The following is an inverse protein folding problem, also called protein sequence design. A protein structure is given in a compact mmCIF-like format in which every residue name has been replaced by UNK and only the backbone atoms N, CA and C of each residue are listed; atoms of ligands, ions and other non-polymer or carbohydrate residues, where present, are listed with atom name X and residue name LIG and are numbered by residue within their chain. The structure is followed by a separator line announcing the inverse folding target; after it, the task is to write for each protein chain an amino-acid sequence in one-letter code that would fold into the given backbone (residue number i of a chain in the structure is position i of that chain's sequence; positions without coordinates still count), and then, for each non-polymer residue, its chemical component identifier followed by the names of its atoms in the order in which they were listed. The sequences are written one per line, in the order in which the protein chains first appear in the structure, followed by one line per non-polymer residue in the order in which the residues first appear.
data_IF_739473663171
#
_entry.id   IF_739473663171
#
_cell.length_a   1.000
_cell.length_b   1.000
_cell.length_c   1.000
_cell.angle_alpha   90.00
_cell.angle_beta   90.00
_cell.angle_gamma   90.00
#
_symmetry.space_group_name_H-M   'P 1'
#
loop_
_entity.id
_entity.type
_entity.pdbx_description
1 polymer ?
#
# COMPACT_ATOMS: atom_id res chain seq x y z
N UNK A 1 15.30 -18.33 23.90
CA UNK A 1 14.43 -17.24 23.47
C UNK A 1 14.11 -17.94 22.03
N UNK A 2 12.64 -17.55 21.79
CA UNK A 2 12.53 -17.50 20.46
C UNK A 2 13.34 -17.06 19.59
N UNK A 3 13.40 -17.88 18.36
CA UNK A 3 14.18 -17.53 17.25
C UNK A 3 13.40 -16.12 16.34
N UNK A 4 11.93 -15.88 16.67
CA UNK A 4 11.48 -15.33 16.02
C UNK A 4 11.62 -14.01 17.32
N UNK A 5 11.74 -13.94 17.97
CA UNK A 5 12.04 -12.76 19.46
C UNK A 5 13.30 -12.11 18.97
N UNK A 6 14.49 -12.96 18.74
CA UNK A 6 15.67 -12.74 18.48
C UNK A 6 16.10 -12.10 17.19
N UNK A 7 15.44 -12.47 16.15
CA UNK A 7 14.92 -11.94 14.61
C UNK A 7 14.97 -10.27 15.03
N UNK A 8 13.40 -10.05 15.45
CA UNK A 8 12.93 -9.22 16.26
C UNK A 8 13.37 -7.96 17.20
N UNK A 9 14.88 -8.42 17.54
CA UNK A 9 15.36 -7.81 18.81
C UNK A 9 16.74 -7.57 18.05
N UNK A 10 17.44 -8.18 16.96
CA UNK A 10 18.18 -7.78 15.68
C UNK A 10 17.76 -6.44 14.82
N UNK A 11 16.18 -6.94 14.45
CA UNK A 11 15.80 -5.93 13.78
C UNK A 11 15.56 -4.49 14.76
N UNK A 12 15.22 -4.84 15.66
CA UNK A 12 15.52 -3.37 16.49
C UNK A 12 16.41 -2.66 16.88
N UNK A 13 17.50 -3.29 17.15
CA UNK A 13 18.95 -2.41 16.97
C UNK A 13 19.65 -2.41 15.84
N UNK A 14 19.31 -2.67 15.24
CA UNK A 14 19.66 -2.08 13.32
C UNK A 14 18.88 -1.16 12.86
N UNK A 15 17.54 -1.13 13.58
CA UNK A 15 16.66 0.00 13.37
C UNK A 15 17.03 1.19 14.15
N UNK A 16 17.78 0.89 15.27
CA UNK A 16 18.03 1.59 16.39
C UNK A 16 18.89 2.20 16.07
N UNK A 17 20.44 1.64 15.57
CA UNK A 17 21.28 2.14 15.20
C UNK A 17 21.28 3.21 14.01
N UNK A 18 20.81 2.72 12.73
CA UNK A 18 20.98 3.24 11.48
C UNK A 18 20.21 4.75 11.73
N UNK A 19 18.72 4.27 12.15
CA UNK A 19 17.46 5.46 12.13
C UNK A 19 17.32 6.31 13.17
N UNK A 20 18.20 5.89 14.19
CA UNK A 20 18.60 6.64 15.53
C UNK A 20 16.75 6.96 16.48
N UNK A 21 16.49 8.08 16.36
CA UNK A 21 14.74 8.12 17.46
C UNK A 21 14.03 7.68 15.28
N UNK A 22 13.66 7.91 14.72
CA UNK A 22 13.19 7.67 13.78
C UNK A 22 13.00 6.14 13.65
N UNK A 23 14.52 5.53 13.66
CA UNK A 23 14.09 4.11 13.04
C UNK A 23 13.21 2.98 14.64
N UNK A 24 13.53 3.42 15.99
CA UNK A 24 12.82 3.15 16.91
C UNK A 24 11.26 3.37 16.49
N UNK A 25 10.94 4.75 16.18
CA UNK A 25 9.47 4.79 16.21
C UNK A 25 9.17 3.92 14.76
N UNK A 26 9.79 3.83 13.66
CA UNK A 26 9.40 2.77 12.89
C UNK A 26 9.32 1.78 13.02
N UNK A 27 10.00 1.18 13.90
CA UNK A 27 9.77 -0.45 14.60
C UNK A 27 8.88 -0.47 15.37
N UNK A 28 8.33 0.55 16.14
CA UNK A 28 7.18 0.74 16.90
C UNK A 28 6.00 0.84 16.34
N UNK A 29 5.98 1.39 14.98
CA UNK A 29 4.61 1.25 14.00
C UNK A 29 4.51 0.39 13.58
N UNK A 30 5.41 -0.96 13.05
CA UNK A 30 5.42 -2.24 12.64
C UNK A 30 4.01 -2.58 13.26
N UNK A 31 4.40 -2.50 15.47
CA UNK A 31 3.31 -3.14 15.77
C UNK A 31 1.83 -2.79 15.75
N UNK A 32 2.06 -1.41 15.53
CA UNK A 32 0.84 -0.39 16.07
C UNK A 32 0.23 -0.93 14.83
N UNK A 33 0.59 -0.86 13.48
CA UNK A 33 -0.09 -1.32 12.17
C UNK A 33 -0.30 -2.55 12.36
N UNK A 34 0.17 -3.94 12.76
CA UNK A 34 -0.03 -5.14 13.00
C UNK A 34 -1.29 -5.26 13.90
N UNK A 35 -1.38 -4.48 15.27
CA UNK A 35 -2.76 -4.04 15.78
C UNK A 35 -3.73 -3.83 14.86
N UNK A 36 -3.74 -2.50 14.64
CA UNK A 36 -4.65 -2.34 13.31
C UNK A 36 -5.14 -3.23 12.44
N UNK A 37 -4.29 -3.78 11.84
CA UNK A 37 -4.95 -5.12 10.91
C UNK A 37 -4.83 -5.91 11.53
N UNK A 38 -4.64 -6.57 13.10
CA UNK A 38 -5.51 -7.40 13.78
C UNK A 38 -6.99 -7.31 13.87
N UNK A 39 -7.05 -6.01 14.70
CA UNK A 39 -8.34 -4.90 14.88
C UNK A 39 -9.56 -5.06 13.44
N UNK A 40 -8.83 -4.97 12.63
CA UNK A 40 -9.75 -4.77 11.01
C UNK A 40 -10.33 -5.93 10.62
N UNK A 41 -9.13 -7.45 11.47
CA UNK A 41 -10.09 -8.35 10.61
C UNK A 41 -11.04 -8.89 11.93
N UNK A 42 -10.88 -8.79 13.47
CA UNK A 42 -12.14 -8.87 14.19
C UNK A 42 -13.33 -8.20 13.75
N UNK A 43 -13.81 -6.82 13.52
CA UNK A 43 -14.17 -5.82 13.26
C UNK A 43 -15.00 -6.48 11.63
N UNK A 44 -14.26 -7.10 10.97
CA UNK A 44 -14.64 -7.61 9.38
C UNK A 44 -15.66 -8.66 9.57
N UNK A 45 -15.42 -9.48 10.61
CA UNK A 45 -16.59 -10.41 11.38
C UNK A 45 -17.92 -10.09 11.78
N UNK A 46 -17.59 -8.62 12.48
CA UNK A 46 -18.83 -8.26 13.25
C UNK A 46 -19.76 -7.16 12.41
N UNK A 47 -19.10 -6.44 11.45
CA UNK A 47 -19.46 -4.96 10.67
C UNK A 47 -19.95 -6.24 9.24
N UNK A 48 -21.25 -5.59 8.65
CA UNK A 48 -22.03 -5.10 7.44
C UNK A 48 -21.22 -5.11 6.38
N UNK A 49 -20.31 -4.41 6.57
CA UNK A 49 -19.82 -3.26 5.23
C UNK A 49 -18.16 -3.53 5.71
N UNK A 50 -17.57 -4.39 5.16
CA UNK A 50 -15.83 -5.15 5.09
C UNK A 50 -14.75 -4.05 4.50
N UNK A 51 -15.41 -2.86 3.35
CA UNK A 51 -14.38 -1.82 2.89
C UNK A 51 -14.51 -0.49 3.23
N UNK A 52 -15.86 -0.50 4.33
CA UNK A 52 -15.50 0.99 4.99
C UNK A 52 -14.29 0.69 6.15
N UNK A 53 -14.60 -0.75 6.71
CA UNK A 53 -13.23 -1.21 8.09
C UNK A 53 -12.26 -1.37 7.70
N UNK A 54 -12.15 -1.53 6.12
CA UNK A 54 -10.79 -1.34 5.40
C UNK A 54 -9.92 0.02 5.10
N UNK A 55 -11.14 1.21 5.00
CA UNK A 55 -10.60 2.42 4.80
C UNK A 55 -10.10 3.09 5.74
N UNK A 56 -10.95 2.69 7.11
CA UNK A 56 -10.47 3.26 8.31
C UNK A 56 -9.30 3.14 8.89
N UNK A 57 -9.32 1.34 8.33
CA UNK A 57 -7.48 1.31 8.66
C UNK A 57 -7.00 1.47 7.93
N UNK A 58 -6.83 1.76 6.66
CA UNK A 58 -6.04 2.34 6.02
C UNK A 58 -5.44 3.53 6.74
N UNK A 59 -6.72 4.75 6.57
CA UNK A 59 -6.55 6.06 7.09
C UNK A 59 -5.30 5.96 8.08
N UNK A 60 -6.06 4.98 9.27
CA UNK A 60 -4.99 4.87 10.76
C UNK A 60 -4.02 4.50 10.35
N UNK A 61 -3.48 3.56 9.06
CA UNK A 61 -1.94 3.04 9.15
C UNK A 61 -1.33 4.31 8.48
N UNK A 62 -2.04 5.20 7.95
CA UNK A 62 -1.41 6.29 6.91
C UNK A 62 -1.02 7.58 8.34
N UNK A 63 -2.04 7.29 9.37
CA UNK A 63 -1.99 8.08 10.74
C UNK A 63 -0.85 8.52 11.31
N UNK A 64 -0.55 6.50 11.53
CA UNK A 64 0.78 6.25 11.69
C UNK A 64 2.03 6.13 11.18
N UNK A 65 2.29 5.74 10.28
CA UNK A 65 3.12 6.04 9.33
C UNK A 65 3.38 7.72 9.25
N UNK A 66 2.72 8.84 8.65
CA UNK A 66 3.26 9.53 8.35
C UNK A 66 3.38 10.58 9.55
N UNK A 67 2.62 10.89 10.39
CA UNK A 67 2.23 11.70 11.83
C UNK A 67 3.56 11.16 13.12
N UNK A 68 3.41 9.57 13.23
CA UNK A 68 3.63 9.08 14.42
C UNK A 68 4.98 8.94 13.90
N UNK A 69 5.85 8.74 12.86
CA UNK A 69 7.12 8.35 12.27
C UNK A 69 7.73 9.92 12.01
N UNK A 70 7.07 10.54 11.30
CA UNK A 70 7.55 11.53 10.54
C UNK A 70 7.51 12.88 11.06
N UNK A 71 6.63 12.93 12.35
CA UNK A 71 6.09 14.31 13.12
C UNK A 71 5.26 15.22 12.28
N UNK A 72 4.91 15.38 12.78
CA UNK A 72 3.37 16.54 11.88
C UNK A 72 4.42 17.99 11.37
N UNK A 73 4.39 17.75 10.10
CA UNK A 73 4.41 19.10 8.94
C UNK A 73 3.75 18.88 7.77
N UNK A 74 4.22 20.17 6.83
CA UNK A 74 3.54 20.70 5.66
C UNK A 74 3.98 19.36 4.81
N UNK A 75 4.76 18.18 4.61
CA UNK A 75 5.45 17.60 4.09
C UNK A 75 4.08 16.21 4.37
N UNK A 76 4.35 16.03 5.42
CA UNK A 76 3.42 14.67 5.91
C UNK A 76 1.92 15.04 5.87
N UNK A 77 1.50 16.28 6.05
CA UNK A 77 0.37 16.43 6.07
C UNK A 77 0.03 16.39 4.20
N UNK A 78 0.33 16.97 3.40
CA UNK A 78 0.24 16.84 1.91
C UNK A 78 0.44 15.46 1.12
N UNK A 79 1.06 14.67 1.81
CA UNK A 79 1.91 13.17 1.74
C UNK A 79 0.35 12.45 1.98
N UNK A 80 0.11 12.66 3.39
CA UNK A 80 -1.22 12.02 4.33
C UNK A 80 -2.84 12.54 3.04
N UNK A 81 -2.55 13.54 2.93
CA UNK A 81 -4.58 14.21 1.94
C UNK A 81 -3.99 13.51 0.35
N UNK A 82 -2.99 13.01 -0.24
CA UNK A 82 -2.46 12.30 -1.33
C UNK A 82 -2.67 11.07 -1.28
N UNK A 83 -2.93 10.65 -0.07
CA UNK A 83 -2.77 9.13 0.14
C UNK A 83 -4.15 8.75 0.27
N UNK A 84 -5.48 9.62 0.76
CA UNK A 84 -6.76 9.62 1.53
C UNK A 84 -7.01 10.19 -0.05
N UNK A 85 -7.00 10.94 -0.79
CA UNK A 85 -7.69 10.95 -1.97
C UNK A 85 -7.18 9.29 -2.97
N UNK A 86 -6.00 9.21 -3.55
CA UNK A 86 -5.45 8.08 -4.00
C UNK A 86 -6.06 6.63 -3.78
N UNK A 87 -6.50 6.35 -2.00
CA UNK A 87 -7.10 5.19 -1.84
C UNK A 87 -8.83 5.60 -2.55
N UNK A 88 -9.31 7.08 -2.48
CA UNK A 88 -10.88 7.42 -2.70
C UNK A 88 -10.79 6.63 -4.50
N UNK A 89 -9.85 7.19 -5.13
CA UNK A 89 -9.88 6.91 -6.56
C UNK A 89 -9.40 5.55 -6.97
N UNK A 90 -8.73 4.74 -5.99
CA UNK A 90 -8.07 2.87 -6.08
C UNK A 90 -9.45 1.77 -5.96
N UNK A 91 -10.48 2.63 -5.05
CA UNK A 91 -11.76 2.02 -4.34
C UNK A 91 -12.48 2.28 -5.42
N UNK A 92 -12.54 3.16 -6.21
CA UNK A 92 -13.68 3.36 -7.22
C UNK A 92 -12.98 2.34 -8.59
N UNK A 93 -11.90 2.10 -8.81
CA UNK A 93 -11.19 1.57 -9.88
C UNK A 93 -11.28 0.24 -9.39
N UNK A 94 -11.26 -0.33 -8.24
CA UNK A 94 -11.55 -1.44 -8.16
C UNK A 94 -12.67 -1.92 -7.94
N UNK A 95 -13.80 -1.17 -7.42
CA UNK A 95 -15.19 -1.64 -7.93
C UNK A 95 -15.55 -1.70 -9.25
N UNK A 96 -14.83 -0.91 -10.09
CA UNK A 96 -15.06 -1.08 -11.83
C UNK A 96 -14.88 -2.66 -12.09
N UNK A 97 -13.18 -2.94 -11.80
CA UNK A 97 -12.80 -4.16 -12.32
C UNK A 97 -13.66 -5.13 -11.74
N UNK A 98 -13.79 -5.19 -10.45
CA UNK A 98 -14.46 -6.33 -10.23
C UNK A 98 -15.89 -7.25 -10.46
N UNK A 99 -17.08 -5.90 -10.67
CA UNK A 99 -17.71 -5.79 -11.73
C UNK A 99 -17.48 -6.56 -12.91
N UNK A 100 -16.77 -6.18 -13.77
CA UNK A 100 -16.16 -6.54 -14.80
C UNK A 100 -15.47 -7.58 -14.99
N UNK A 101 -14.52 -8.13 -13.98
CA UNK A 101 -13.41 -9.63 -14.11
C UNK A 101 -14.40 -10.89 -13.14
N UNK A 102 -15.45 -10.23 -12.29
CA UNK A 102 -16.33 -10.94 -11.40
C UNK A 102 -14.91 -12.10 -10.77
N UNK A 103 -14.25 -10.84 -9.88
CA UNK A 103 -13.78 -12.20 -9.02
C UNK A 103 -14.70 -12.42 -7.85
N UNK A 104 -14.48 -13.96 -7.94
CA UNK A 104 -15.33 -14.60 -7.09
C UNK A 104 -14.71 -14.70 -5.40
N UNK A 105 -13.46 -14.47 -5.06
CA UNK A 105 -12.57 -14.67 -4.44
C UNK A 105 -11.47 -15.40 -4.56
N UNK A 106 -11.68 -16.69 -3.02
CA UNK A 106 -10.68 -17.58 -3.68
C UNK A 106 -10.75 -18.58 -4.96
N UNK A 107 -9.60 -18.78 -5.42
CA UNK A 107 -9.61 -19.41 -6.37
C UNK A 107 -9.57 -20.92 -6.18
N UNK A 108 -9.87 -22.37 -6.96
CA UNK A 108 -9.77 -23.70 -6.26
C UNK A 108 -8.37 -24.05 -5.52
N UNK A 109 -7.13 -23.89 -6.07
CA UNK A 109 -6.06 -24.12 -5.48
C UNK A 109 -6.21 -23.22 -3.58
N UNK A 110 -7.08 -22.51 -3.34
CA UNK A 110 -6.78 -21.49 -2.18
C UNK A 110 -8.30 -22.01 -0.78
N UNK A 111 -9.16 -22.74 -2.49
CA UNK A 111 -10.51 -23.02 -1.42
C UNK A 111 -10.26 -24.50 -1.00
N UNK A 112 -9.55 -25.46 -1.08
CA UNK A 112 -9.38 -26.46 -0.73
C UNK A 112 -8.94 -26.74 0.51
N UNK A 113 -8.20 -25.61 1.27
CA UNK A 113 -7.55 -25.31 2.37
C UNK A 113 -8.46 -24.92 3.36
N UNK A 114 -9.75 -23.93 2.59
CA UNK A 114 -10.28 -23.19 3.43
C UNK A 114 -11.81 -24.19 4.14
N UNK A 115 -11.99 -25.24 2.78
CA UNK A 115 -13.27 -26.14 2.57
C UNK A 115 -13.13 -27.16 3.97
N UNK A 116 -11.39 -27.34 4.41
CA UNK A 116 -10.98 -28.31 5.28
C UNK A 116 -11.33 -28.01 6.74
N UNK A 117 -11.91 -26.54 7.13
CA UNK A 117 -12.12 -25.88 8.03
C UNK A 117 -13.65 -25.26 8.36
N UNK A 118 -14.66 -24.89 7.30
CA UNK A 118 -15.57 -24.34 7.70
C UNK A 118 -16.25 -23.63 6.37
N UNK A 119 -17.37 -24.09 5.99
CA UNK A 119 -17.69 -23.01 4.11
C UNK A 119 -18.26 -21.68 5.00
N UNK A 120 -18.67 -21.90 5.91
CA UNK A 120 -19.75 -20.76 6.73
C UNK A 120 -18.85 -19.54 6.94
N UNK A 121 -18.06 -18.48 6.19
CA UNK A 121 -17.55 -17.13 6.43
C UNK A 121 -18.22 -16.38 6.90
N UNK A 122 -19.33 -16.35 6.57
CA UNK A 122 -20.61 -15.30 7.47
C UNK A 122 -20.61 -13.73 6.28
N UNK A 123 -18.81 -13.88 5.22
CA UNK A 123 -18.34 -12.75 4.85
C UNK A 123 -18.39 -13.09 3.23
N UNK A 124 -18.35 -12.18 2.41
CA UNK A 124 -18.24 -11.63 1.12
C UNK A 124 -16.92 -12.37 0.38
N UNK A 125 -16.53 -13.16 0.13
CA UNK A 125 -14.76 -13.28 0.02
C UNK A 125 -14.78 -12.45 -1.84
N UNK A 126 -15.24 -11.88 -2.51
CA UNK A 126 -15.38 -10.93 -3.32
C UNK A 126 -14.96 -9.40 -2.27
N UNK A 127 -15.53 -9.39 -1.53
CA UNK A 127 -15.12 -7.99 -0.62
C UNK A 127 -13.94 -8.47 -0.08
N UNK A 128 -13.75 -9.47 0.01
CA UNK A 128 -12.05 -9.50 1.24
C UNK A 128 -11.14 -9.36 0.15
N UNK A 129 -11.47 -9.83 -1.57
CA UNK A 129 -10.52 -9.85 -2.19
C UNK A 129 -9.92 -8.14 -2.36
N UNK A 130 -11.13 -7.07 -2.73
CA UNK A 130 -10.67 -5.84 -2.36
C UNK A 130 -10.16 -5.51 -1.50
N UNK A 131 -10.55 -5.51 -0.34
CA UNK A 131 -9.93 -5.40 0.87
C UNK A 131 -8.75 -5.02 0.64
N UNK A 132 -7.85 -6.83 0.80
CA UNK A 132 -6.80 -7.72 0.56
C UNK A 132 -5.91 -6.55 -0.35
N UNK A 133 -6.57 -5.94 -2.00
CA UNK A 133 -5.95 -5.05 -2.80
C UNK A 133 -5.69 -4.13 -2.18
N UNK A 134 -6.56 -3.52 -1.47
CA UNK A 134 -6.74 -1.81 -0.86
C UNK A 134 -5.14 -1.95 0.10
N UNK A 135 -5.55 -3.00 1.47
CA UNK A 135 -4.56 -3.38 2.35
C UNK A 135 -2.69 -3.26 1.73
N UNK A 136 -3.04 -4.18 0.43
CA UNK A 136 -1.52 -4.82 0.25
C UNK A 136 -1.01 -3.35 -0.59
N UNK A 137 -1.97 -2.54 -1.34
CA UNK A 137 -1.00 -0.78 -1.92
C UNK A 137 -0.87 0.00 -1.19
N UNK A 138 -1.70 0.41 0.50
CA UNK A 138 -1.48 0.98 1.04
C UNK A 138 0.18 1.33 1.47
N UNK A 139 0.80 0.40 1.65
CA UNK A 139 2.18 0.71 2.05
C UNK A 139 2.88 1.66 0.99
N UNK A 140 2.82 1.05 -0.02
CA UNK A 140 3.92 1.88 -1.09
C UNK A 140 3.13 3.30 -1.72
N UNK A 141 2.01 3.12 -1.60
CA UNK A 141 1.24 4.21 -1.50
C UNK A 141 1.89 5.49 -0.14
N UNK A 142 1.63 4.97 0.63
CA UNK A 142 2.35 5.80 2.01
C UNK A 142 3.81 6.67 1.65
N UNK A 143 4.88 5.52 1.39
CA UNK A 143 6.14 5.65 0.99
C UNK A 143 6.27 6.42 -0.14
N UNK A 144 5.56 6.21 -1.56
CA UNK A 144 6.12 7.32 -2.48
C UNK A 144 5.50 8.53 -2.51
N UNK A 145 4.80 8.79 -1.83
CA UNK A 145 3.70 10.16 -1.32
C UNK A 145 4.53 10.50 -0.35
N UNK A 146 5.48 9.97 0.77
CA UNK A 146 6.04 10.45 1.75
C UNK A 146 7.52 11.22 0.70
N UNK A 147 8.09 10.34 0.06
CA UNK A 147 9.10 10.20 -0.71
C UNK A 147 9.39 11.61 -1.72
N UNK A 148 8.17 11.84 -2.35
CA UNK A 148 8.19 12.69 -2.94
C UNK A 148 7.56 14.18 -2.63
N UNK A 149 6.76 14.06 -1.44
CA UNK A 149 6.05 15.27 -0.95
C UNK A 149 8.07 15.40 -0.19
N UNK A 150 8.77 14.19 0.43
CA UNK A 150 9.77 15.07 1.02
C UNK A 150 10.82 15.94 0.22
N UNK A 151 11.28 15.24 -0.98
CA UNK A 151 11.88 15.69 -1.94
C UNK A 151 11.46 17.13 -2.67
N UNK A 152 10.30 17.14 -2.51
CA UNK A 152 9.72 18.70 -3.53
C UNK A 152 9.67 19.56 -1.69
N UNK A 153 9.88 19.17 -0.48
CA UNK A 153 9.62 20.10 0.30
C UNK A 153 11.37 20.78 0.17
N UNK A 154 12.45 19.66 -0.12
CA UNK A 154 13.72 20.47 -0.03
C UNK A 154 14.09 21.16 -1.20
N UNK A 155 13.61 20.61 -2.14
CA UNK A 155 13.79 22.01 -3.58
C UNK A 155 12.95 23.51 -2.87
N UNK A 156 11.76 23.03 -2.58
CA UNK A 156 11.02 24.32 -2.28
C UNK A 156 11.72 25.44 -1.26
N UNK A 157 12.44 24.51 -0.24
CA UNK A 157 13.09 25.38 0.90
C UNK A 157 14.84 25.79 0.38
N UNK A 158 14.89 25.18 -0.35
CA UNK A 158 16.06 25.49 -1.56
C UNK A 158 16.17 26.81 -2.76
N UNK A 159 15.16 26.82 -2.97
CA UNK A 159 14.73 27.64 -4.15
C UNK A 159 13.44 28.46 -3.78
N UNK A 160 13.60 29.33 -3.25
CA UNK A 160 12.42 30.60 -2.86
C UNK A 160 11.67 31.18 -3.80
N UNK A 161 12.00 31.10 -5.18
CA UNK A 161 11.86 31.49 -6.21
C UNK A 161 11.28 30.54 -6.91
N UNK A 162 10.66 29.25 -6.69
CA UNK A 162 10.53 28.13 -7.38
C UNK A 162 8.71 28.11 -7.81
N UNK A 163 8.34 28.40 -8.90
CA UNK A 163 6.91 27.94 -9.49
C UNK A 163 6.27 26.89 -9.36
N UNK A 164 5.08 27.04 -8.84
CA UNK A 164 3.78 25.56 -8.84
C UNK A 164 4.30 25.18 -10.13
N UNK A 165 4.15 25.45 -11.16
CA UNK A 165 4.31 24.60 -12.39
C UNK A 165 5.92 23.83 -12.23
N UNK A 166 6.88 24.44 -11.85
CA UNK A 166 8.37 23.77 -11.68
C UNK A 166 8.40 22.77 -10.87
N UNK A 167 7.80 23.13 -9.30
CA UNK A 167 7.55 22.24 -8.20
C UNK A 167 7.49 21.00 -8.72
N UNK A 168 5.47 21.09 -9.49
CA UNK A 168 4.92 19.83 -9.88
C UNK A 168 5.98 18.68 -10.93
N UNK A 169 6.40 19.75 -11.78
CA UNK A 169 7.23 19.08 -12.89
C UNK A 169 8.45 18.28 -12.41
N UNK A 170 8.96 18.71 -11.03
CA UNK A 170 9.89 18.10 -10.44
C UNK A 170 9.30 16.85 -9.72
N UNK A 171 8.48 16.97 -9.22
CA UNK A 171 7.58 16.07 -8.24
C UNK A 171 6.97 14.95 -8.97
N UNK A 172 6.60 15.23 -10.57
CA UNK A 172 6.99 14.16 -11.71
C UNK A 172 8.28 13.27 -12.21
N UNK A 173 8.74 13.95 -12.26
CA UNK A 173 10.26 13.33 -12.24
C UNK A 173 10.75 12.59 -11.45
N UNK A 174 10.32 13.33 -10.13
CA UNK A 174 11.26 12.10 -8.92
C UNK A 174 10.43 10.57 -8.61
N UNK A 175 8.90 11.29 -9.43
CA UNK A 175 8.04 10.19 -9.28
C UNK A 175 7.53 8.84 -9.81
N UNK A 176 8.42 9.31 -11.50
CA UNK A 176 8.85 8.51 -12.57
C UNK A 176 10.10 7.26 -12.45
N UNK A 177 10.96 8.07 -11.45
CA UNK A 177 12.42 7.39 -11.13
C UNK A 177 12.11 6.45 -10.14
N UNK A 178 10.76 6.46 -9.42
CA UNK A 178 10.60 6.07 -8.45
C UNK A 178 9.58 4.84 -8.98
N UNK A 179 8.89 5.37 -9.29
CA UNK A 179 7.86 3.95 -10.12
C UNK A 179 8.64 3.04 -10.84
N UNK A 180 9.79 2.92 -11.02
CA UNK A 180 10.49 1.83 -12.02
C UNK A 180 11.26 0.82 -10.62
N UNK A 181 11.81 1.78 -10.03
CA UNK A 181 12.12 0.50 -8.97
C UNK A 181 10.55 0.26 -7.58
N UNK A 182 9.66 0.89 -7.61
CA UNK A 182 8.78 0.32 -6.70
C UNK A 182 7.76 -0.90 -7.45
N UNK A 183 7.97 -0.88 -8.73
CA UNK A 183 7.53 -1.85 -9.92
C UNK A 183 8.09 -3.46 -9.58
N UNK A 184 9.29 -3.10 -9.79
CA UNK A 184 10.21 -4.23 -9.72
C UNK A 184 10.01 -5.07 -7.89
N UNK A 185 9.75 -3.90 -7.44
CA UNK A 185 9.48 -4.52 -5.40
C UNK A 185 8.94 -4.93 -5.83
N UNK A 186 7.26 -4.71 -6.26
CA UNK A 186 6.07 -5.46 -6.82
C UNK A 186 6.09 -6.56 -6.88
N UNK A 187 6.80 -6.67 -8.17
CA UNK A 187 6.97 -7.88 -8.89
C UNK A 187 7.98 -9.09 -8.43
N UNK A 188 8.87 -8.75 -7.68
CA UNK A 188 9.80 -9.55 -6.91
C UNK A 188 8.72 -10.56 -5.91
N UNK A 189 7.91 -9.54 -5.12
CA UNK A 189 6.82 -9.74 -4.02
C UNK A 189 6.42 -10.59 -4.43
N UNK A 190 5.15 -10.52 -5.60
CA UNK A 190 4.49 -11.40 -6.66
C UNK A 190 5.04 -12.79 -6.28
N UNK A 191 6.26 -12.84 -7.09
CA UNK A 191 6.88 -13.98 -7.98
C UNK A 191 7.60 -14.66 -7.03
N UNK A 192 8.40 -14.11 -5.96
CA UNK A 192 8.79 -14.71 -4.60
C UNK A 192 7.28 -15.36 -3.90
N UNK A 193 6.38 -14.58 -3.33
CA UNK A 193 5.18 -14.82 -2.56
C UNK A 193 4.54 -16.28 -3.00
N UNK A 194 4.51 -16.38 -4.49
CA UNK A 194 3.72 -17.31 -5.38
C UNK A 194 4.73 -18.38 -5.90
N UNK A 195 6.09 -18.83 -5.56
CA UNK A 195 6.57 -19.67 -6.30
C UNK A 195 6.34 -21.09 -5.88
N UNK A 196 5.76 -21.26 -4.96
CA UNK A 196 5.00 -22.93 -4.77
C UNK A 196 4.11 -23.22 -5.71
N UNK A 197 2.89 -22.09 -5.96
CA UNK A 197 2.16 -22.20 -6.56
C UNK A 197 2.60 -21.99 -8.00
N UNK A 198 3.63 -21.26 -8.05
CA UNK A 198 4.33 -21.78 -9.40
C UNK A 198 4.72 -23.30 -10.30
N UNK A 199 5.03 -23.25 -8.68
CA UNK A 199 5.88 -25.35 -8.57
C UNK A 199 4.21 -25.72 -8.96
N UNK A 200 3.88 -25.73 -8.12
CA UNK A 200 2.56 -26.50 -8.40
C UNK A 200 2.00 -26.68 -9.50
N UNK A 201 1.71 -25.68 -10.48
CA UNK A 201 1.44 -25.40 -11.73
C UNK A 201 2.21 -26.59 -12.12
N UNK A 202 3.61 -26.21 -12.61
CA UNK A 202 4.17 -27.22 -13.06
C UNK A 202 4.08 -28.75 -12.47
N UNK A 203 4.38 -28.91 -12.04
CA UNK A 203 4.15 -30.11 -11.27
C UNK A 203 2.96 -31.38 -11.35
N UNK A 204 1.82 -30.41 -11.32
CA UNK A 204 0.36 -31.21 -11.86
C UNK A 204 0.60 -30.88 -13.61
N UNK A 205 1.34 -30.22 -14.55
CA UNK A 205 1.22 -30.03 -16.00
C UNK A 205 0.63 -29.51 -16.46
N UNK A 206 -0.16 -28.41 -15.46
CA UNK A 206 -0.90 -27.68 -16.19
C UNK A 206 -0.12 -26.51 -17.48
N UNK A 207 -1.07 -26.56 -18.18
CA UNK A 207 -0.80 -26.03 -19.61
C UNK A 207 -0.77 -24.35 -19.27
N UNK A 208 0.02 -23.58 -20.23
CA UNK A 208 0.03 -22.26 -20.25
C UNK A 208 -1.07 -21.15 -19.97
N UNK A 209 -1.99 -21.81 -20.93
CA UNK A 209 -3.34 -21.57 -20.76
C UNK A 209 -4.28 -21.70 -19.72
N UNK A 210 -3.91 -22.36 -18.81
CA UNK A 210 -4.74 -22.84 -17.97
C UNK A 210 -4.09 -22.50 -16.87
N UNK A 211 -2.89 -21.80 -16.84
CA UNK A 211 -2.29 -20.86 -15.37
C UNK A 211 -2.54 -19.84 -15.35
N UNK A 212 -2.37 -18.84 -16.88
CA UNK A 212 -2.69 -18.02 -17.08
C UNK A 212 -4.40 -17.60 -16.92
N UNK A 213 -5.60 -18.63 -17.08
CA UNK A 213 -6.73 -18.55 -16.72
C UNK A 213 -7.04 -19.31 -15.25
N UNK A 214 -6.53 -19.13 -14.63
CA UNK A 214 -6.59 -19.93 -12.86
C UNK A 214 -6.91 -18.48 -12.40
N UNK A 215 -8.12 -19.28 -11.71
CA UNK A 215 -8.79 -17.92 -10.90
C UNK A 215 -7.61 -17.36 -9.76
N UNK A 216 -6.93 -18.01 -9.17
CA UNK A 216 -5.99 -17.76 -7.75
C UNK A 216 -4.78 -16.96 -8.66
N UNK A 217 -4.58 -17.12 -9.99
CA UNK A 217 -3.51 -16.94 -10.66
C UNK A 217 -3.88 -15.56 -11.59
N UNK A 218 -4.93 -15.70 -11.19
CA UNK A 218 -5.74 -13.99 -12.58
C UNK A 218 -5.68 -13.22 -11.35
N UNK A 219 -6.70 -13.90 -9.56
CA UNK A 219 -6.52 -12.56 -8.85
C UNK A 219 -5.65 -11.87 -8.61
N UNK A 220 -5.09 -12.81 -8.20
CA UNK A 220 -3.23 -12.12 -7.89
C UNK A 220 -2.56 -11.24 -8.78
N UNK A 221 -2.75 -11.64 -10.02
CA UNK A 221 -2.17 -10.35 -11.02
C UNK A 221 -3.29 -9.08 -10.92
N UNK A 222 -4.57 -9.42 -11.23
CA UNK A 222 -5.31 -8.03 -10.30
C UNK A 222 -5.08 -7.48 -9.43
N UNK A 223 -4.62 -7.93 -8.18
CA UNK A 223 -3.99 -7.38 -7.11
C UNK A 223 -3.04 -6.80 -7.08
N UNK A 224 -1.70 -7.18 -7.73
CA UNK A 224 -0.45 -6.39 -8.33
C UNK A 224 -0.95 -5.58 -9.46
N UNK A 225 -1.76 -5.40 -10.13
CA UNK A 225 -1.75 -4.55 -11.57
C UNK A 225 -2.68 -3.57 -10.47
N UNK A 226 -3.30 -3.80 -9.72
CA UNK A 226 -4.47 -2.55 -9.12
C UNK A 226 -3.41 -2.02 -8.16
N UNK A 227 -2.87 -2.88 -7.61
CA UNK A 227 -1.92 -1.55 -6.94
C UNK A 227 -0.78 -0.77 -7.45
N UNK A 228 -0.51 -1.58 -8.43
CA UNK A 228 0.55 -0.82 -9.40
C UNK A 228 0.01 0.30 -9.93
N UNK A 229 -1.46 0.29 -10.28
CA UNK A 229 -1.94 1.24 -10.46
C UNK A 229 -2.49 2.38 -9.68
N UNK A 230 -2.30 2.07 -8.16
CA UNK A 230 -2.83 3.20 -7.43
C UNK A 230 -1.37 3.68 -7.18
N UNK A 231 0.05 3.07 -7.38
CA UNK A 231 1.16 3.71 -7.33
C UNK A 231 1.54 4.42 -8.01
N UNK A 232 1.27 4.35 -9.66
CA UNK A 232 1.09 4.97 -10.68
C UNK A 232 0.22 6.94 -10.54
N UNK A 233 -0.91 6.44 -10.07
CA UNK A 233 -1.85 7.43 -9.79
C UNK A 233 -1.72 8.45 -8.31
N UNK A 234 -0.90 8.12 -7.57
CA UNK A 234 -0.21 8.72 -6.30
C UNK A 234 1.00 9.84 -6.65
N UNK A 235 1.42 9.90 -7.68
CA UNK A 235 2.21 10.06 -8.22
C UNK A 235 2.08 11.70 -8.64
N UNK A 236 1.21 11.61 -9.91
CA UNK A 236 0.69 12.99 -10.40
C UNK A 236 -0.18 13.90 -8.48
N UNK A 237 -0.57 13.31 -8.06
CA UNK A 237 -1.53 13.44 -6.83
C UNK A 237 -0.61 14.01 -5.56
N UNK A 238 0.28 13.40 -5.38
CA UNK A 238 1.52 13.59 -4.53
C UNK A 238 2.04 15.65 -5.00
N UNK A 239 2.35 15.08 -6.39
CA UNK A 239 3.21 16.29 -6.61
C UNK A 239 2.25 17.47 -6.93
N UNK A 240 0.98 17.32 -7.29
CA UNK A 240 0.18 18.69 -7.09
C UNK A 240 -0.08 19.07 -6.16
N UNK A 241 -0.48 18.51 -4.89
CA UNK A 241 -1.38 18.42 -3.55
C UNK A 241 -0.30 19.20 -2.75
N UNK A 242 1.29 18.68 -3.11
CA UNK A 242 2.33 18.89 -2.37
C UNK A 242 2.93 20.53 -2.67
N UNK A 243 2.34 20.68 -4.45
CA UNK A 243 3.42 22.18 -5.00
C UNK A 243 2.01 23.38 -4.47
N UNK A 244 0.99 22.76 -4.08
CA UNK A 244 -0.17 23.64 -3.61
C UNK A 244 0.19 23.89 -2.34
N UNK A 245 0.07 22.72 -1.94
CA UNK A 245 0.73 23.27 -0.15
C UNK A 245 1.45 24.07 0.08
N UNK A 246 2.83 23.82 -0.50
CA UNK A 246 3.97 24.44 0.09
C UNK A 246 3.83 26.27 -0.25
N UNK A 247 3.29 26.51 -1.68
CA UNK A 247 2.99 27.81 -2.12
C UNK A 247 2.35 28.45 -0.79
N UNK A 248 1.01 27.99 -0.40
CA UNK A 248 -0.39 28.50 -0.04
C UNK A 248 0.89 29.03 1.02
N UNK A 249 1.87 27.80 1.90
CA UNK A 249 2.57 28.26 2.86
C UNK A 249 3.16 29.38 2.61
N UNK A 250 3.75 29.72 1.71
CA UNK A 250 4.64 31.27 1.39
C UNK A 250 3.87 32.29 1.45
N UNK A 251 2.87 31.83 0.41
CA UNK A 251 1.81 33.08 0.81
C UNK A 251 1.38 33.45 2.25
N UNK A 252 1.16 32.74 3.07
CA UNK A 252 0.90 32.92 4.37
C UNK A 252 2.03 33.81 5.49
N UNK A 253 3.35 33.09 4.71
CA UNK A 253 4.75 33.74 5.69
C UNK A 253 5.11 35.29 5.02
N UNK A 254 4.50 35.41 3.85
CA UNK A 254 4.50 37.05 3.56
C UNK A 254 3.73 37.93 4.36
#
# INVERSE_FOLDING_TARGET
MNVLLLLALILFILMSIVGGKKGVRSFLALFLNFGVIFLTILFMLSIKNTIIVTLIACTIISCINLFYINKFNHKTLAAFVSTIITLAVLVLFIFIIEHHAMIQGFGEEQEEEINAFSLYVGIDFAKIAICTIIMGAIGAIIDISLSISSSMNELFVHDPSVTKKNLFNSGLKIGRDILGTTTNTLYFAFVGGYLTLIIWFKRLSYSFGDIINSKTFCAEVISILSGGIGVAIIIPITSWISASIFLQQREKAK
#
